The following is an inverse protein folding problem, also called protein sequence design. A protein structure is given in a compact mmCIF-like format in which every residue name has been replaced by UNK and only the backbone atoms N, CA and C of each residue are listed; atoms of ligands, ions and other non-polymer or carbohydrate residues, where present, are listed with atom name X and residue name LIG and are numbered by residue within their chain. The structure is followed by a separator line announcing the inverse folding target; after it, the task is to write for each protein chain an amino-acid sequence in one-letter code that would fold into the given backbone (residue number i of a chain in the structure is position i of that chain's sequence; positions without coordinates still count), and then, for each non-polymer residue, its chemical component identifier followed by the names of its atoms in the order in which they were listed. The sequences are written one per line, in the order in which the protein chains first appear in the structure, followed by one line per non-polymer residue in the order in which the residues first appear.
data_IF_650795500341
#
_entry.id   IF_650795500341
#
_cell.length_a   1.000
_cell.length_b   1.000
_cell.length_c   1.000
_cell.angle_alpha   90.00
_cell.angle_beta   90.00
_cell.angle_gamma   90.00
#
_symmetry.space_group_name_H-M   'P 1'
#
loop_
_entity.id
_entity.type
_entity.pdbx_description
1 polymer ?
#
# COMPACT_ATOMS: atom_id res chain seq x y z
N UNK A 1 -8.63 -6.27 6.79
CA UNK A 1 -7.06 -5.98 7.28
C UNK A 1 -6.51 -6.16 8.64
N UNK A 2 -7.60 -6.61 9.46
CA UNK A 2 -7.02 -7.28 10.49
C UNK A 2 -6.54 -8.66 10.49
N UNK A 3 -7.37 -9.78 9.52
CA UNK A 3 -6.78 -10.95 9.55
C UNK A 3 -5.72 -11.07 8.53
N UNK A 4 -5.38 -10.10 8.27
CA UNK A 4 -3.74 -10.15 7.10
C UNK A 4 -2.81 -9.94 8.01
N UNK A 5 -3.25 -9.24 9.26
CA UNK A 5 -2.22 -8.54 9.86
C UNK A 5 -2.25 -9.10 11.57
N UNK A 6 -2.78 -10.34 11.61
CA UNK A 6 -3.12 -10.24 13.03
C UNK A 6 -2.17 -11.90 12.94
N UNK A 7 -1.81 -12.30 14.44
CA UNK A 7 -0.30 -12.76 14.78
C UNK A 7 -0.54 -14.09 14.91
N UNK A 8 -2.10 -14.58 14.93
CA UNK A 8 -2.75 -15.80 15.20
C UNK A 8 -3.17 -16.65 13.72
N UNK A 9 -3.03 -15.69 12.78
CA UNK A 9 -3.46 -15.83 11.29
C UNK A 9 -2.54 -17.44 10.70
N UNK A 10 -2.52 -18.37 10.84
CA UNK A 10 -1.68 -19.14 10.58
C UNK A 10 -1.12 -19.24 8.48
N UNK A 11 -1.35 -18.13 8.23
CA UNK A 11 -0.66 -17.68 7.29
C UNK A 11 0.40 -16.43 7.22
N UNK A 12 -0.13 -15.66 8.02
CA UNK A 12 0.47 -14.41 8.99
C UNK A 12 1.21 -13.81 7.63
N UNK A 13 0.58 -13.54 6.65
CA UNK A 13 0.94 -12.76 5.36
C UNK A 13 1.70 -11.66 5.26
N UNK A 14 1.56 -10.61 6.22
CA UNK A 14 2.54 -9.21 6.11
C UNK A 14 3.94 -10.18 6.62
N UNK A 15 3.40 -10.63 7.58
CA UNK A 15 5.05 -10.86 8.39
C UNK A 15 5.97 -12.05 7.47
N UNK A 16 5.46 -12.86 6.35
CA UNK A 16 6.25 -13.56 5.53
C UNK A 16 6.38 -12.45 4.89
N UNK A 17 5.84 -11.69 4.13
CA UNK A 17 6.46 -10.42 3.35
C UNK A 17 7.83 -9.63 3.67
N UNK A 18 7.30 -9.15 5.15
CA UNK A 18 8.51 -8.70 5.70
C UNK A 18 9.73 -9.02 6.00
N UNK A 19 9.57 -10.37 6.32
CA UNK A 19 10.15 -11.67 6.09
C UNK A 19 11.54 -11.82 5.33
N UNK A 20 10.81 -12.08 3.85
CA UNK A 20 11.07 -11.80 2.77
C UNK A 20 12.19 -10.81 2.05
N UNK A 21 11.44 -9.97 2.66
CA UNK A 21 12.25 -8.58 2.14
C UNK A 21 12.79 -8.49 3.10
N UNK A 22 13.02 -8.47 4.26
CA UNK A 22 14.56 -8.75 5.19
C UNK A 22 15.13 -9.35 5.17
N UNK A 23 15.53 -10.19 4.55
CA UNK A 23 16.44 -11.15 3.74
C UNK A 23 17.91 -10.39 3.39
N UNK A 24 19.04 -10.90 3.58
CA UNK A 24 20.13 -10.43 3.47
C UNK A 24 19.89 -10.01 1.87
N UNK A 25 19.52 -11.23 0.99
CA UNK A 25 19.56 -11.05 -0.34
C UNK A 25 18.30 -11.68 -0.58
N UNK A 26 17.12 -10.68 -0.44
CA UNK A 26 15.87 -11.02 -1.14
C UNK A 26 15.88 -10.81 -2.43
N UNK A 27 14.85 -11.82 -2.92
CA UNK A 27 14.81 -12.06 -4.47
C UNK A 27 13.55 -11.90 -4.84
N UNK A 28 13.19 -11.63 -6.25
CA UNK A 28 12.04 -10.24 -6.80
C UNK A 28 10.79 -10.80 -6.05
N UNK A 29 9.61 -9.53 -5.43
CA UNK A 29 8.53 -10.48 -4.84
C UNK A 29 7.70 -9.75 -5.62
N UNK A 30 6.06 -10.75 -6.25
CA UNK A 30 5.31 -9.60 -6.39
C UNK A 30 4.51 -9.60 -5.31
N UNK A 31 4.06 -8.45 -5.08
CA UNK A 31 2.71 -8.86 -4.16
C UNK A 31 1.30 -8.11 -4.59
N UNK A 32 0.48 -8.90 -4.10
CA UNK A 32 -0.81 -8.72 -4.63
C UNK A 32 -1.97 -9.33 -3.88
N UNK A 33 -3.17 -8.47 -4.11
CA UNK A 33 -4.21 -8.87 -3.42
C UNK A 33 -5.45 -9.75 -3.93
N UNK A 34 -6.90 -9.68 -3.47
CA UNK A 34 -7.37 -9.70 -4.50
C UNK A 34 -8.10 -8.76 -5.55
N UNK A 35 -7.87 -7.14 -5.29
CA UNK A 35 -8.22 -6.10 -6.56
C UNK A 35 -6.62 -5.63 -6.29
N UNK A 36 -5.53 -5.90 -5.79
CA UNK A 36 -3.90 -5.20 -5.80
C UNK A 36 -4.10 -3.92 -5.31
N UNK A 37 -5.40 -3.04 -4.69
CA UNK A 37 -5.43 -1.89 -3.91
C UNK A 37 -5.13 -1.91 -2.14
N UNK A 38 -6.38 -2.50 -1.60
CA UNK A 38 -6.48 -2.28 -0.19
C UNK A 38 -5.25 -2.65 0.84
N UNK A 39 -4.86 -3.97 0.43
CA UNK A 39 -4.33 -4.73 1.48
C UNK A 39 -2.37 -4.78 0.88
N UNK A 40 -2.49 -4.79 -0.11
CA UNK A 40 -1.20 -4.39 -1.24
C UNK A 40 -1.19 -2.88 -0.80
N UNK A 41 -1.42 -1.78 -0.86
CA UNK A 41 -1.31 -0.47 -0.32
C UNK A 41 -0.66 -0.12 1.02
N UNK A 42 -1.69 -1.37 1.77
CA UNK A 42 -1.02 -1.28 3.07
C UNK A 42 0.58 -1.77 3.46
N UNK A 43 1.11 -2.72 2.62
CA UNK A 43 2.23 -3.29 2.77
C UNK A 43 3.01 -2.47 1.86
N UNK A 44 2.76 -1.98 1.09
CA UNK A 44 3.58 -1.06 0.74
C UNK A 44 3.55 0.61 1.09
N UNK A 45 2.64 0.71 1.82
CA UNK A 45 2.53 2.03 3.09
C UNK A 45 3.48 1.22 3.75
N UNK A 46 3.87 0.28 4.54
CA UNK A 46 4.18 0.16 5.79
C UNK A 46 5.54 -0.32 5.36
N UNK A 47 6.14 -0.37 3.97
CA UNK A 47 7.41 -0.59 3.75
C UNK A 47 8.10 0.58 3.28
N UNK A 48 7.26 1.50 3.05
CA UNK A 48 7.79 3.38 2.51
C UNK A 48 7.46 3.94 4.06
N UNK A 49 6.95 3.49 4.89
CA UNK A 49 7.00 4.31 6.00
C UNK A 49 8.43 3.91 6.74
N UNK A 50 8.86 2.72 7.04
CA UNK A 50 9.96 2.23 7.35
C UNK A 50 11.47 2.22 7.05
N UNK A 51 10.88 2.83 5.45
CA UNK A 51 12.09 3.64 4.79
C UNK A 51 12.14 5.30 5.05
N UNK A 52 11.55 5.67 5.74
CA UNK A 52 11.29 7.14 6.23
C UNK A 52 10.51 8.17 5.18
N UNK A 53 10.14 7.45 4.18
CA UNK A 53 9.37 7.97 2.77
C UNK A 53 7.94 9.17 3.65
N UNK A 54 8.06 9.77 3.26
CA UNK A 54 6.98 10.94 4.19
C UNK A 54 5.64 10.66 3.72
N UNK A 55 4.32 10.65 4.09
CA UNK A 55 3.04 10.29 4.26
C UNK A 55 2.77 10.73 3.16
N UNK A 56 2.65 11.78 2.68
CA UNK A 56 2.29 12.65 1.34
C UNK A 56 2.93 12.07 -0.06
N UNK A 57 3.96 11.42 -0.13
CA UNK A 57 4.31 10.63 -0.88
C UNK A 57 4.20 9.20 -1.05
N UNK A 58 3.85 8.43 0.25
CA UNK A 58 3.22 7.38 0.72
C UNK A 58 1.57 7.39 -0.13
N UNK A 59 1.06 8.01 0.19
CA UNK A 59 -0.34 8.19 -0.27
C UNK A 59 -0.71 8.50 -1.76
N UNK A 60 0.50 9.72 -1.84
CA UNK A 60 -0.02 9.83 -3.69
C UNK A 60 0.65 8.35 -4.41
N UNK A 61 1.36 7.22 -3.73
CA UNK A 61 1.86 6.47 -4.76
C UNK A 61 0.88 5.52 -4.48
N UNK A 62 0.08 5.24 -3.08
CA UNK A 62 -1.71 4.55 -3.67
C UNK A 62 -2.25 4.93 -4.05
N UNK A 63 -2.56 6.63 -4.79
CA UNK A 63 -3.38 6.92 -5.43
C UNK A 63 -2.74 6.88 -7.23
N UNK A 64 -1.90 6.50 -7.14
CA UNK A 64 -1.55 6.02 -8.22
C UNK A 64 -2.17 5.07 -8.93
N UNK A 65 -2.78 3.92 -8.09
CA UNK A 65 -3.90 2.80 -8.45
C UNK A 65 -5.32 3.39 -9.52
N UNK A 66 -5.90 4.81 -9.45
CA UNK A 66 -6.58 5.28 -9.57
C UNK A 66 -6.22 5.28 -11.58
N UNK A 67 -5.09 5.68 -11.89
CA UNK A 67 -5.12 5.86 -13.11
C UNK A 67 -5.28 4.30 -13.72
N UNK A 68 -4.33 3.16 -13.01
CA UNK A 68 -4.59 1.80 -13.34
C UNK A 68 -5.59 1.21 -14.13
N UNK A 69 -6.60 1.98 -13.09
CA UNK A 69 -8.35 1.29 -12.69
C UNK A 69 -9.09 2.61 -13.86
N UNK A 70 -8.71 3.68 -13.97
CA UNK A 70 -9.54 4.59 -14.84
C UNK A 70 -10.43 3.44 -16.07
N UNK A 71 -9.75 3.11 -17.09
CA UNK A 71 -10.30 1.97 -18.48
C UNK A 71 -10.91 1.16 -17.94
N UNK A 72 -11.22 0.62 -16.45
CA UNK A 72 -12.24 -0.65 -15.94
C UNK A 72 -13.18 0.02 -15.14
N UNK A 73 -12.79 0.97 -14.39
CA UNK A 73 -13.78 1.50 -13.37
C UNK A 73 -15.17 1.32 -13.40
N UNK A 74 -16.07 1.48 -15.08
CA UNK A 74 -17.20 0.84 -14.85
C UNK A 74 -17.23 -0.86 -14.89
N UNK A 75 -16.64 -1.68 -14.98
CA UNK A 75 -16.47 -3.03 -15.13
C UNK A 75 -16.18 -3.51 -13.63
N UNK A 76 -15.86 -2.50 -12.71
CA UNK A 76 -15.35 -2.97 -11.71
C UNK A 76 -16.75 -2.74 -11.00
N UNK A 77 -17.30 -1.26 -11.05
CA UNK A 77 -18.53 -0.76 -10.40
C UNK A 77 -19.51 -2.06 -10.25
N UNK A 78 -19.97 -2.13 -11.51
CA UNK A 78 -20.75 -3.73 -11.94
C UNK A 78 -20.49 -5.00 -11.08
N UNK A 79 -19.09 -5.24 -11.22
CA UNK A 79 -18.82 -6.47 -10.31
C UNK A 79 -19.01 -6.02 -8.70
N UNK A 80 -18.77 -5.25 -8.27
CA UNK A 80 -18.86 -5.08 -6.70
C UNK A 80 -20.69 -4.86 -6.66
N UNK A 81 -21.63 -3.99 -7.09
CA UNK A 81 -22.82 -3.78 -6.99
C UNK A 81 -23.33 -5.30 -7.32
N UNK A 82 -23.15 -6.18 -7.91
CA UNK A 82 -23.57 -7.56 -8.01
C UNK A 82 -23.27 -8.59 -6.98
N UNK A 83 -21.89 -8.41 -6.74
CA UNK A 83 -21.24 -9.55 -5.51
C UNK A 83 -21.38 -9.20 -4.38
N UNK A 84 -21.52 -7.69 -4.00
CA UNK A 84 -22.03 -6.99 -2.58
C UNK A 84 -23.42 -6.41 -2.35
N UNK A 85 -23.83 -7.66 -1.46
CA UNK A 85 -25.54 -7.52 -1.48
C UNK A 85 -25.96 -5.68 -0.71
N UNK A 86 -24.77 -5.47 0.15
CA UNK A 86 -24.84 -4.06 0.81
C UNK A 86 -24.60 -2.83 -0.24
N UNK A 87 -24.12 -3.38 -1.62
CA UNK A 87 -23.80 -2.28 -2.45
C UNK A 87 -24.77 -2.51 -3.59
N UNK A 88 -25.96 -3.38 -3.67
CA UNK A 88 -26.87 -3.87 -4.53
C UNK A 88 -27.54 -1.98 -5.09
N UNK A 89 -27.62 -1.67 -6.43
CA UNK A 89 -28.17 -0.52 -6.65
C UNK A 89 -27.52 0.79 -5.88
N UNK A 90 -26.07 0.72 -5.56
CA UNK A 90 -25.76 1.66 -4.96
C UNK A 90 -24.32 2.25 -5.49
N UNK A 91 -24.59 3.04 -6.93
CA UNK A 91 -23.14 3.05 -7.24
C UNK A 91 -22.17 3.75 -6.64
N UNK A 92 -22.88 5.23 -6.62
CA UNK A 92 -21.87 5.51 -5.15
C UNK A 92 -21.24 5.15 -4.03
N UNK A 93 -21.55 4.35 -3.40
CA UNK A 93 -21.03 3.26 -2.66
C UNK A 93 -19.91 2.35 -3.61
N UNK A 94 -20.30 1.65 -4.40
CA UNK A 94 -19.64 0.79 -5.43
C UNK A 94 -18.60 1.76 -5.44
N UNK A 95 -18.66 3.07 -6.37
CA UNK A 95 -17.38 4.05 -6.53
C UNK A 95 -16.28 4.40 -5.50
N UNK A 96 -16.70 4.29 -4.10
CA UNK A 96 -15.72 4.67 -3.14
C UNK A 96 -15.29 3.71 -2.71
N UNK A 97 -16.21 2.43 -2.44
CA UNK A 97 -15.00 1.37 -2.43
C UNK A 97 -14.20 0.90 -4.04
N UNK A 98 -14.20 0.76 -4.95
CA UNK A 98 -12.88 0.73 -5.41
C UNK A 98 -12.07 1.92 -5.94
N UNK A 99 -12.20 2.92 -5.02
CA UNK A 99 -11.64 4.55 -5.24
C UNK A 99 -10.30 3.86 -4.75
N UNK A 100 -8.61 4.45 -4.99
CA UNK A 100 -7.86 4.66 -4.30
C UNK A 100 -7.55 5.91 -4.07
N UNK A 101 -7.97 6.72 -3.09
CA UNK A 101 -7.83 8.13 -2.57
C UNK A 101 -6.90 8.40 -2.08
N UNK A 102 -6.27 9.72 -1.86
CA UNK A 102 -4.67 9.80 -0.67
C UNK A 102 -5.17 10.47 0.48
N UNK A 103 -6.30 10.71 0.70
CA UNK A 103 -6.76 10.91 1.80
C UNK A 103 -7.08 9.58 2.64
N UNK A 104 -7.50 8.36 1.74
CA UNK A 104 -7.91 7.76 2.47
C UNK A 104 -6.92 7.03 3.32
N UNK A 105 -5.49 6.99 2.35
CA UNK A 105 -4.39 6.55 2.67
C UNK A 105 -3.96 7.14 3.35
N UNK A 106 -3.18 8.58 3.81
CA UNK A 106 -3.38 9.75 4.86
C UNK A 106 -3.95 9.23 6.46
N UNK A 107 -5.52 8.76 6.25
CA UNK A 107 -6.12 8.43 7.62
C UNK A 107 -5.48 7.54 7.75
N UNK A 108 -5.11 6.71 7.02
CA UNK A 108 -4.94 5.20 7.08
C UNK A 108 -3.03 5.36 8.08
N UNK A 109 -2.51 5.91 7.42
CA UNK A 109 -0.96 6.37 8.13
C UNK A 109 -1.42 6.88 9.62
N UNK A 110 -2.32 7.73 9.43
CA UNK A 110 -2.51 8.35 10.92
C UNK A 110 -2.98 7.09 11.48
N UNK A 111 -4.04 6.43 11.23
CA UNK A 111 -4.56 5.22 12.16
C UNK A 111 -3.61 4.80 12.29
N UNK A 112 -2.20 4.12 11.77
CA UNK A 112 -1.11 3.60 11.98
C UNK A 112 -0.63 4.00 12.97
N UNK A 113 -0.16 4.84 12.88
CA UNK A 113 0.71 5.71 13.81
C UNK A 113 -0.11 5.97 15.42
N UNK A 114 -1.28 6.50 15.52
CA UNK A 114 -2.23 6.48 17.11
C UNK A 114 -2.36 5.27 17.34
N UNK A 115 -2.33 4.35 16.52
CA UNK A 115 -2.75 2.42 17.22
C UNK A 115 -1.52 1.77 17.67
N UNK A 116 -0.08 2.08 16.77
CA UNK A 116 0.88 1.20 16.96
C UNK A 116 2.04 2.00 16.61
N UNK A 117 2.30 3.01 17.09
CA UNK A 117 3.18 4.12 17.35
C UNK A 117 3.98 4.56 15.97
N UNK A 118 4.78 3.11 15.46
CA UNK A 118 5.27 4.22 13.88
C UNK A 118 4.89 2.64 12.82
N UNK A 119 5.37 2.39 11.70
CA UNK A 119 5.24 1.27 10.87
C UNK A 119 6.14 0.34 11.36
N UNK A 120 7.51 0.81 11.90
CA UNK A 120 8.56 -0.09 12.53
C UNK A 120 8.05 -1.19 14.01
N UNK A 121 7.46 -0.45 14.77
CA UNK A 121 6.73 -1.08 15.81
C UNK A 121 5.70 -1.86 15.38
N UNK A 122 5.10 -1.37 14.40
CA UNK A 122 4.05 -2.31 13.93
C UNK A 122 4.63 -3.46 13.14
N UNK A 123 5.87 -3.73 12.68
CA UNK A 123 6.18 -4.71 12.15
C UNK A 123 7.05 -5.54 13.24
N UNK A 124 7.42 -5.34 14.17
CA UNK A 124 8.45 -5.59 15.31
C UNK A 124 6.72 -6.06 16.48
N UNK A 125 6.29 -5.37 16.62
CA UNK A 125 4.87 -6.07 18.20
C UNK A 125 4.23 -6.83 16.92
N UNK A 126 3.79 -6.58 15.76
CA UNK A 126 2.59 -7.31 15.03
C UNK A 126 2.86 -8.12 14.16
N UNK A 127 4.13 -8.14 13.52
CA UNK A 127 4.35 -8.92 12.19
C UNK A 127 5.91 -10.05 12.90
N UNK A 128 6.30 -9.26 14.17
CA UNK A 128 6.68 -10.36 15.10
C UNK A 128 8.40 -10.33 14.49
N UNK A 129 8.99 -9.30 13.61
CA UNK A 129 9.81 -8.69 13.24
C UNK A 129 11.06 -8.55 14.15
N UNK A 130 12.48 -9.02 14.36
CA UNK A 130 13.49 -8.33 14.86
C UNK A 130 13.95 -6.78 14.76
N UNK A 131 14.12 -6.04 15.60
CA UNK A 131 14.42 -4.69 15.12
C UNK A 131 15.69 -4.87 13.90
N UNK A 132 16.43 -5.60 14.09
CA UNK A 132 17.59 -5.90 12.57
C UNK A 132 16.51 -6.36 11.23
N UNK A 133 15.93 -6.64 11.39
CA UNK A 133 15.31 -7.43 10.61
C UNK A 133 15.01 -6.03 9.55
N UNK A 134 14.28 -5.16 9.92
CA UNK A 134 13.62 -3.97 10.05
C UNK A 134 14.62 -2.97 9.47
N UNK A 135 15.80 -3.27 10.64
CA UNK A 135 17.17 -2.06 9.26
C UNK A 135 17.49 -2.89 8.56
N UNK A 136 17.26 -4.44 8.11
CA UNK A 136 17.89 -5.18 6.94
C UNK A 136 17.13 -4.40 5.88
N UNK A 137 15.54 -4.00 6.01
CA UNK A 137 14.24 -3.86 5.10
C UNK A 137 15.29 -2.61 4.62
N UNK A 138 15.69 -1.61 5.51
CA UNK A 138 16.09 -0.04 5.09
C UNK A 138 17.31 -0.31 4.31
N UNK A 139 18.01 -0.97 4.67
CA UNK A 139 19.23 -1.34 3.61
C UNK A 139 18.92 -2.07 2.36
N UNK A 140 18.03 -3.01 2.31
CA UNK A 140 17.83 -3.84 0.87
C UNK A 140 17.16 -2.40 -0.12
N UNK A 141 16.38 -1.50 0.69
CA UNK A 141 15.62 -0.47 -0.41
C UNK A 141 15.90 1.06 -0.30
N UNK A 142 16.67 1.54 0.65
CA UNK A 142 17.01 2.35 0.65
C UNK A 142 18.65 2.88 0.00
N UNK A 143 18.66 3.22 -1.39
CA UNK A 143 19.71 3.47 -2.18
C UNK A 143 21.01 4.93 -1.53
N UNK A 144 21.63 5.24 -1.97
CA UNK A 144 22.76 6.45 -1.71
C UNK A 144 21.89 7.29 -3.56
N UNK A 145 21.30 8.26 -3.60
CA UNK A 145 20.88 9.08 -4.84
C UNK A 145 22.16 8.95 -5.38
N UNK A 146 22.94 9.09 -5.16
CA UNK A 146 24.43 9.03 -6.07
C UNK A 146 24.43 7.36 -6.95
N UNK A 147 23.72 6.46 -6.49
CA UNK A 147 23.67 5.35 -6.79
C UNK A 147 22.90 5.02 -7.58
N UNK A 148 21.91 5.56 -7.43
CA UNK A 148 20.36 5.55 -8.00
C UNK A 148 20.41 5.22 -9.74
N UNK A 149 19.69 4.10 -10.33
CA UNK A 149 19.75 4.11 -11.77
C UNK A 149 18.78 5.30 -11.62
N UNK A 150 19.28 5.90 -12.99
CA UNK A 150 18.05 7.40 -13.60
C UNK A 150 17.21 7.03 -14.21
N UNK A 151 16.50 5.45 -14.47
CA UNK A 151 15.47 5.13 -14.75
C UNK A 151 14.71 5.06 -13.10
N UNK A 152 14.95 5.41 -12.38
CA UNK A 152 14.30 5.37 -10.56
C UNK A 152 13.52 6.78 -10.48
N UNK A 153 14.13 7.97 -10.51
CA UNK A 153 13.85 8.94 -10.76
C UNK A 153 12.09 9.50 -11.32
N UNK A 154 11.44 9.34 -10.44
CA UNK A 154 9.83 9.32 -10.93
C UNK A 154 9.65 10.79 -10.51
N UNK A 155 8.93 11.66 -11.41
CA UNK A 155 8.53 13.00 -11.46
C UNK A 155 7.43 12.61 -10.46
N UNK A 156 6.98 12.35 -9.18
CA UNK A 156 5.59 12.24 -8.66
C UNK A 156 4.93 13.41 -8.81
N UNK A 157 5.10 14.78 -9.37
CA UNK A 157 3.90 15.53 -8.85
C UNK A 157 3.37 16.07 -10.48
N UNK A 158 3.92 15.32 -11.55
CA UNK A 158 3.49 15.21 -12.57
C UNK A 158 2.76 14.02 -12.66
N UNK A 159 3.04 12.96 -12.02
CA UNK A 159 2.02 11.87 -11.89
C UNK A 159 0.79 12.16 -10.99
N UNK A 160 0.68 13.38 -9.78
CA UNK A 160 -0.07 13.74 -8.97
C UNK A 160 -1.35 14.74 -9.63
N UNK A 161 -0.90 15.66 -11.00
CA UNK A 161 -1.63 16.03 -12.07
C UNK A 161 -2.29 14.73 -12.89
N UNK A 162 -1.91 14.01 -13.09
CA UNK A 162 -2.96 12.83 -13.81
C UNK A 162 -3.59 12.25 -13.26
N UNK A 163 -3.36 12.07 -11.84
CA UNK A 163 -4.22 11.72 -10.92
C UNK A 163 -5.41 11.88 -10.23
N UNK A 164 -4.90 13.53 -10.27
CA UNK A 164 -6.04 14.73 -10.29
C UNK A 164 -7.41 15.20 -11.10
N UNK A 165 -6.57 14.64 -12.67
CA UNK A 165 -7.58 14.52 -13.61
C UNK A 165 -8.25 12.96 -14.02
N UNK A 166 -7.85 12.09 -12.85
CA UNK A 166 -8.98 10.58 -12.89
C UNK A 166 -9.68 10.83 -12.28
N UNK A 167 -9.69 11.85 -11.25
CA UNK A 167 -10.49 11.55 -10.05
C UNK A 167 -11.50 12.31 -10.38
N UNK A 168 -11.66 13.44 -11.51
CA UNK A 168 -12.92 14.29 -12.19
C UNK A 168 -13.70 13.71 -12.95
N UNK A 169 -13.14 12.53 -13.49
CA UNK A 169 -14.36 11.84 -14.62
C UNK A 169 -14.55 10.81 -14.08
#
# INVERSE_FOLDING_TARGET
MAAAADASNPYAPFQRIFEHVAAPTPTPLLVHCKGGKDRTGVVCALLLSACGVDDEVVAHEYSLTELALAGRREGFVQHVTVQNDALRGDREGALNMISARKDAMLATLAMIRATYGSAERYMVEHCRLTPAAVEQIRRNFVVDARDAPEQMSVDWRAHAKLVAECERT
#
